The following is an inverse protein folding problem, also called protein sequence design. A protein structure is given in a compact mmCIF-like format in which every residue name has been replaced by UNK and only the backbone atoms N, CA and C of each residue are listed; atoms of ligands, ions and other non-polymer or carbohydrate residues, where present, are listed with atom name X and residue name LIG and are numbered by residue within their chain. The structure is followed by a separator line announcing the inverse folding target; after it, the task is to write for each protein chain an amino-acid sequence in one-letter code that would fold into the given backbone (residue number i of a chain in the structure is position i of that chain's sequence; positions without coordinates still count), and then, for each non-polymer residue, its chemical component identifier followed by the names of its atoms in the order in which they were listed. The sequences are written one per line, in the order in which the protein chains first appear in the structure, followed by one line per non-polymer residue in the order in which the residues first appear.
data_IF_970392238483
#
_entry.id   IF_970392238483
#
_cell.length_a   1.000
_cell.length_b   1.000
_cell.length_c   1.000
_cell.angle_alpha   90.00
_cell.angle_beta   90.00
_cell.angle_gamma   90.00
#
_symmetry.space_group_name_H-M   'P 1'
#
loop_
_entity.id
_entity.type
_entity.pdbx_description
1 polymer ?
#
# COMPACT_ATOMS: atom_id res chain seq x y z
N UNK A 1 -16.47 30.13 -3.45
CA UNK A 1 -17.15 29.97 -4.39
C UNK A 1 -16.86 29.86 -5.68
N UNK A 2 -16.54 30.58 -6.66
CA UNK A 2 -16.39 30.12 -8.45
C UNK A 2 -15.71 28.70 -8.16
N UNK A 3 -14.03 29.28 -7.47
CA UNK A 3 -13.22 28.18 -7.82
C UNK A 3 -13.37 26.80 -7.59
N UNK A 4 -14.44 26.74 -6.30
CA UNK A 4 -15.07 25.22 -5.86
C UNK A 4 -16.39 24.91 -7.02
N UNK A 5 -17.04 25.75 -7.52
CA UNK A 5 -18.16 24.87 -8.50
C UNK A 5 -17.10 24.58 -9.71
N UNK A 6 -15.88 25.18 -10.21
CA UNK A 6 -15.00 24.78 -11.17
C UNK A 6 -14.14 23.80 -10.81
N UNK A 7 -13.85 22.77 -9.71
CA UNK A 7 -13.18 21.92 -9.38
C UNK A 7 -13.55 20.61 -10.50
N UNK A 8 -14.57 20.30 -10.74
CA UNK A 8 -14.92 19.32 -11.79
C UNK A 8 -14.39 19.65 -13.30
N UNK A 9 -15.18 20.65 -13.68
CA UNK A 9 -15.43 21.16 -15.24
C UNK A 9 -13.81 21.94 -15.84
N UNK A 10 -13.34 22.49 -14.84
CA UNK A 10 -11.92 23.35 -15.11
C UNK A 10 -10.98 23.51 -13.68
N UNK A 11 -10.78 22.51 -13.91
CA UNK A 11 -9.39 22.39 -12.57
C UNK A 11 -8.41 23.38 -12.66
N UNK A 12 -7.79 23.35 -13.81
CA UNK A 12 -7.10 24.33 -14.13
C UNK A 12 -7.16 26.22 -13.74
N UNK A 13 -7.69 26.57 -14.66
CA UNK A 13 -8.71 27.48 -14.15
C UNK A 13 -9.40 27.71 -12.37
N UNK A 14 -9.44 26.66 -11.85
CA UNK A 14 -10.18 26.72 -10.19
C UNK A 14 -8.45 26.94 -9.80
N UNK A 15 -7.56 26.13 -9.81
CA UNK A 15 -6.01 26.18 -9.51
C UNK A 15 -5.72 27.36 -9.43
N UNK A 16 -5.69 28.35 -10.66
CA UNK A 16 -5.54 29.71 -10.41
C UNK A 16 -6.03 30.97 -10.14
N UNK A 17 -7.38 30.51 -9.63
CA UNK A 17 -8.08 31.27 -8.62
C UNK A 17 -7.54 30.61 -7.53
N UNK A 18 -7.39 29.67 -6.89
CA UNK A 18 -6.92 29.55 -5.84
C UNK A 18 -5.57 29.98 -5.28
N UNK A 19 -4.70 29.96 -6.26
CA UNK A 19 -2.92 30.94 -6.27
C UNK A 19 -3.86 32.06 -6.01
N UNK A 20 -4.64 33.01 -6.62
CA UNK A 20 -4.98 34.00 -6.81
C UNK A 20 -5.14 34.85 -5.22
N UNK A 21 -6.04 33.49 -5.10
CA UNK A 21 -6.65 34.01 -3.63
C UNK A 21 -5.30 34.09 -2.14
N UNK A 22 -4.51 32.51 -2.74
CA UNK A 22 -2.98 32.75 -1.18
C UNK A 22 -2.40 34.18 -1.47
N UNK A 23 -2.31 34.84 -3.08
CA UNK A 23 -1.78 35.48 -3.36
C UNK A 23 -2.38 37.05 -2.81
N UNK A 24 -3.69 36.86 -2.55
CA UNK A 24 -4.30 38.39 -1.52
C UNK A 24 -4.59 38.42 -0.68
N UNK A 25 -4.64 37.41 -0.04
CA UNK A 25 -5.54 37.03 1.57
C UNK A 25 -4.34 36.42 1.72
N UNK A 26 -3.30 36.48 2.31
CA UNK A 26 -1.94 35.35 2.89
C UNK A 26 -2.45 35.83 4.88
N UNK A 27 -2.30 34.27 5.16
CA UNK A 27 -2.54 34.55 6.85
C UNK A 27 -4.17 34.42 7.68
N UNK A 28 -5.16 34.02 6.18
CA UNK A 28 -6.41 34.62 6.64
C UNK A 28 -6.94 33.32 6.69
N UNK A 29 -8.46 32.40 6.69
CA UNK A 29 -9.29 31.40 6.11
C UNK A 29 -9.23 31.20 5.20
N UNK A 30 -9.12 32.11 4.32
CA UNK A 30 -9.11 32.06 3.01
C UNK A 30 -7.92 31.51 2.15
N UNK A 31 -7.05 32.05 2.68
CA UNK A 31 -5.63 31.47 2.15
C UNK A 31 -5.57 29.58 2.69
N UNK A 32 -6.01 29.42 4.10
CA UNK A 32 -5.86 27.96 4.43
C UNK A 32 -6.78 26.94 3.76
N UNK A 33 -7.97 27.80 3.38
CA UNK A 33 -9.68 27.24 2.45
C UNK A 33 -8.73 26.45 0.89
N UNK A 34 -8.18 27.71 0.62
CA UNK A 34 -7.26 27.72 -0.92
C UNK A 34 -6.42 26.85 -0.66
N UNK A 35 -5.61 26.93 0.06
CA UNK A 35 -4.23 25.12 0.06
C UNK A 35 -4.77 24.23 0.46
N UNK A 36 -6.00 24.11 1.61
CA UNK A 36 -6.13 22.56 1.66
C UNK A 36 -7.57 22.12 0.42
N UNK A 37 -7.55 23.26 -0.56
CA UNK A 37 -8.55 22.43 -1.80
C UNK A 37 -7.14 22.95 -2.91
N UNK A 38 -6.41 23.14 -2.69
CA UNK A 38 -4.94 23.54 -3.91
C UNK A 38 -4.05 21.73 -4.11
N UNK A 39 -3.98 21.44 -2.74
CA UNK A 39 -3.27 20.62 -2.95
C UNK A 39 -3.92 19.15 -3.44
N UNK A 40 -5.24 18.91 -3.09
CA UNK A 40 -6.24 17.84 -3.28
C UNK A 40 -6.68 17.92 -4.89
N UNK A 41 -6.81 19.43 -5.42
CA UNK A 41 -6.95 19.55 -6.79
C UNK A 41 -5.55 19.44 -7.57
N UNK A 42 -4.49 19.88 -7.22
CA UNK A 42 -3.19 19.81 -7.64
C UNK A 42 -3.09 18.48 -7.53
N UNK A 43 -3.19 17.59 -7.17
CA UNK A 43 -2.75 16.25 -6.92
C UNK A 43 -3.67 15.50 -7.87
N UNK A 44 -5.37 15.66 -7.96
CA UNK A 44 -6.23 14.68 -8.81
C UNK A 44 -5.68 15.44 -10.62
N UNK A 45 -5.09 16.15 -10.67
CA UNK A 45 -4.59 16.95 -12.17
C UNK A 45 -3.68 16.33 -12.47
N UNK A 46 -2.72 15.75 -11.33
CA UNK A 46 -1.56 14.89 -11.90
C UNK A 46 -0.35 16.57 -11.64
N UNK A 47 -0.88 17.68 -11.07
CA UNK A 47 0.54 18.41 -10.82
C UNK A 47 1.00 18.07 -9.16
N UNK A 48 1.95 17.56 -9.23
CA UNK A 48 2.31 17.07 -8.21
C UNK A 48 3.47 17.99 -7.23
N UNK A 49 4.15 18.93 -8.30
CA UNK A 49 5.01 19.82 -7.59
C UNK A 49 3.87 20.99 -7.02
N UNK A 50 3.09 21.35 -7.77
CA UNK A 50 2.12 22.89 -7.14
C UNK A 50 1.83 22.10 -5.88
N UNK A 51 1.22 20.52 -5.84
CA UNK A 51 0.61 19.82 -4.07
C UNK A 51 1.92 19.44 -3.25
N UNK A 52 2.92 19.86 -3.56
CA UNK A 52 4.08 19.40 -2.63
C UNK A 52 4.66 21.16 -1.94
N UNK A 53 4.15 21.90 -3.18
CA UNK A 53 4.78 23.81 -2.68
C UNK A 53 3.54 23.68 -1.45
N UNK A 54 2.09 23.89 -2.32
CA UNK A 54 0.89 24.29 -1.17
C UNK A 54 1.03 23.05 -0.20
N UNK A 55 1.83 22.16 0.08
CA UNK A 55 0.84 21.21 1.35
C UNK A 55 2.05 22.15 2.35
N UNK A 56 3.51 21.62 2.10
CA UNK A 56 4.38 22.60 2.34
C UNK A 56 4.02 23.93 3.03
N UNK A 57 3.26 25.07 2.50
CA UNK A 57 2.84 26.30 2.66
C UNK A 57 1.85 26.25 3.61
N UNK A 58 0.92 24.82 3.49
CA UNK A 58 -0.28 25.09 4.94
C UNK A 58 0.43 24.53 5.83
N UNK A 59 1.52 23.52 6.11
CA UNK A 59 1.73 23.02 7.33
C UNK A 59 2.83 24.08 8.52
N UNK A 60 3.28 25.20 7.29
CA UNK A 60 4.45 26.16 7.90
C UNK A 60 3.60 27.06 8.86
N UNK A 61 2.05 27.58 8.05
CA UNK A 61 1.47 28.44 8.58
C UNK A 61 0.40 27.97 8.99
N UNK A 62 -0.28 27.10 9.11
CA UNK A 62 -1.82 26.36 9.38
C UNK A 62 -1.67 24.89 10.23
N UNK A 63 -0.35 24.55 10.52
CA UNK A 63 -0.61 23.39 11.46
C UNK A 63 -1.26 23.35 12.68
N UNK A 64 -1.24 24.25 13.49
CA UNK A 64 -2.18 24.72 14.64
C UNK A 64 -3.98 24.82 14.27
N UNK A 65 -4.37 25.25 13.00
CA UNK A 65 -6.12 24.97 12.71
C UNK A 65 -6.83 23.97 13.50
N UNK A 66 -7.78 24.55 13.64
CA UNK A 66 -9.36 23.69 14.03
C UNK A 66 -9.20 22.81 12.68
N UNK A 67 -8.71 22.88 11.54
CA UNK A 67 -9.24 22.09 10.31
C UNK A 67 -7.88 20.98 9.92
N UNK A 68 -6.35 21.04 10.61
CA UNK A 68 -5.72 20.27 10.78
C UNK A 68 -5.54 19.20 10.43
N UNK A 69 -6.68 18.72 11.54
CA UNK A 69 -6.85 16.78 11.40
C UNK A 69 -7.23 16.56 10.04
N UNK A 70 -8.44 16.90 9.73
CA UNK A 70 -9.09 16.90 8.33
C UNK A 70 -7.49 16.65 7.26
N UNK A 71 -7.08 18.15 7.16
CA UNK A 71 -5.95 18.18 6.29
C UNK A 71 -4.84 16.94 6.08
N UNK A 72 -4.61 16.55 7.31
CA UNK A 72 -3.73 15.50 7.32
C UNK A 72 -4.29 14.45 6.94
N UNK A 73 -5.65 14.25 7.07
CA UNK A 73 -6.10 12.53 6.59
C UNK A 73 -6.37 13.10 5.18
N UNK A 74 -6.61 13.93 4.65
CA UNK A 74 -6.34 13.82 2.87
C UNK A 74 -5.18 13.80 2.43
N UNK A 75 -4.52 14.87 2.93
CA UNK A 75 -2.80 14.81 2.86
C UNK A 75 -2.31 13.12 2.60
N UNK A 76 -2.62 12.94 3.55
CA UNK A 76 -1.77 11.08 3.78
C UNK A 76 -2.89 10.41 3.06
N UNK A 77 -3.68 10.51 2.82
CA UNK A 77 -4.83 9.08 1.41
C UNK A 77 -4.28 10.12 0.14
N UNK A 78 -4.12 11.36 -0.50
CA UNK A 78 -3.66 11.69 -1.90
C UNK A 78 -2.01 11.06 -2.09
N UNK A 79 -1.35 11.46 -0.76
CA UNK A 79 0.09 11.15 -0.89
C UNK A 79 0.74 9.39 -1.00
N UNK A 80 -0.17 8.56 -0.29
CA UNK A 80 -0.56 7.34 -0.36
C UNK A 80 -0.83 6.62 -2.00
N UNK A 81 -1.19 7.44 -2.47
CA UNK A 81 -1.80 6.83 -3.93
C UNK A 81 -0.85 6.88 -4.90
N UNK A 82 0.04 7.97 -4.49
CA UNK A 82 1.31 7.93 -5.82
C UNK A 82 1.66 7.03 -6.21
N UNK A 83 2.29 6.47 -7.21
CA UNK A 83 2.74 5.48 -7.97
C UNK A 83 3.89 4.57 -7.07
N UNK A 84 3.94 3.27 -7.10
CA UNK A 84 4.87 3.11 -5.85
C UNK A 84 6.55 2.90 -6.24
N UNK A 85 6.83 3.11 -7.66
CA UNK A 85 8.13 3.66 -7.74
C UNK A 85 8.61 5.03 -7.36
N UNK A 86 7.94 5.87 -6.75
CA UNK A 86 8.25 7.17 -6.26
C UNK A 86 7.81 7.00 -4.50
N UNK A 87 8.14 6.09 -4.00
CA UNK A 87 8.17 6.05 -2.59
C UNK A 87 9.09 6.27 -1.66
N UNK A 88 10.56 6.92 -1.91
CA UNK A 88 11.74 7.31 -1.79
C UNK A 88 10.95 9.31 -1.37
N UNK A 89 10.69 9.67 -2.71
CA UNK A 89 10.55 10.99 -3.25
C UNK A 89 9.12 11.24 -2.18
N UNK A 90 7.97 10.34 -2.12
CA UNK A 90 7.57 10.65 -1.34
C UNK A 90 7.67 11.20 0.32
N UNK A 91 8.30 10.11 0.73
CA UNK A 91 9.27 10.30 2.25
C UNK A 91 9.77 11.50 1.73
N UNK A 92 10.51 11.61 1.45
CA UNK A 92 11.04 12.98 1.50
C UNK A 92 10.62 14.22 1.21
N UNK A 93 9.42 14.14 0.54
CA UNK A 93 8.57 15.14 0.30
C UNK A 93 7.45 15.37 1.64
N UNK A 94 6.99 14.38 2.27
CA UNK A 94 6.58 14.19 3.41
C UNK A 94 7.55 14.66 4.17
N UNK A 95 8.67 14.71 4.41
CA UNK A 95 9.33 14.78 5.41
C UNK A 95 9.99 16.69 5.03
N UNK A 96 10.03 17.10 3.83
CA UNK A 96 10.19 18.96 3.70
C UNK A 96 8.53 19.54 4.40
N UNK A 97 7.77 18.93 3.75
CA UNK A 97 6.32 19.38 3.78
C UNK A 97 6.03 19.59 5.46
N UNK A 98 6.28 18.81 6.20
CA UNK A 98 6.31 18.58 7.75
C UNK A 98 7.37 19.44 8.63
N UNK A 99 8.07 19.67 8.09
CA UNK A 99 9.67 19.79 8.87
C UNK A 99 9.23 21.24 9.92
N UNK A 100 8.27 21.62 9.76
CA UNK A 100 8.43 22.64 10.82
C UNK A 100 7.12 22.51 12.49
N UNK A 101 6.57 20.93 11.81
CA UNK A 101 5.47 21.08 12.67
C UNK A 101 6.07 19.99 13.88
N UNK A 102 4.94 19.93 15.17
CA UNK A 102 5.65 18.38 16.08
C UNK A 102 5.85 17.10 15.40
N UNK A 103 7.11 16.63 16.53
CA UNK A 103 7.46 15.42 15.76
C UNK A 103 6.49 13.96 16.05
N UNK A 104 5.33 14.48 17.21
CA UNK A 104 4.10 13.37 17.09
C UNK A 104 3.12 13.86 15.85
N UNK A 105 3.25 15.02 15.67
CA UNK A 105 2.40 15.21 14.92
C UNK A 105 2.72 14.45 12.59
N UNK A 106 4.04 14.68 12.82
CA UNK A 106 4.83 14.36 11.96
C UNK A 106 4.58 12.65 11.97
N UNK A 107 4.61 11.88 12.92
CA UNK A 107 4.61 10.14 13.14
C UNK A 107 3.00 9.87 12.59
N UNK A 108 2.36 10.94 13.28
CA UNK A 108 0.58 10.44 12.99
C UNK A 108 0.99 10.18 11.45
N UNK A 109 1.14 11.66 10.54
CA UNK A 109 1.19 11.72 9.07
C UNK A 109 1.46 10.27 8.72
N UNK A 110 3.08 9.91 8.86
CA UNK A 110 3.60 8.40 8.29
C UNK A 110 2.98 7.37 8.96
N UNK A 111 2.06 7.44 9.95
CA UNK A 111 1.42 6.05 10.22
C UNK A 111 -0.04 5.98 9.40
N UNK A 112 -0.32 7.36 9.30
CA UNK A 112 -2.00 7.17 8.50
C UNK A 112 -1.17 7.12 6.49
N UNK A 113 0.07 7.53 6.38
CA UNK A 113 0.47 7.06 4.92
C UNK A 113 0.99 5.61 4.49
N UNK A 114 1.43 5.05 5.83
CA UNK A 114 1.76 3.64 5.75
C UNK A 114 0.85 2.45 5.69
N UNK A 115 -0.13 2.92 6.99
CA UNK A 115 -1.82 2.13 6.39
C UNK A 115 -2.45 2.13 4.95
N UNK A 116 -2.14 3.30 4.61
CA UNK A 116 -3.31 3.47 3.34
C UNK A 116 -2.50 3.10 2.12
N UNK A 117 -1.30 2.95 2.81
CA UNK A 117 -0.46 2.79 0.95
C UNK A 117 -0.57 1.17 1.19
N UNK A 118 -0.59 0.73 2.36
CA UNK A 118 -0.47 -1.12 2.41
C UNK A 118 -2.61 -1.77 2.26
N UNK A 119 -3.21 -0.58 2.36
CA UNK A 119 -4.34 -1.21 1.67
C UNK A 119 -4.78 -0.94 0.98
N UNK A 120 -4.06 0.40 0.16
CA UNK A 120 -3.87 0.22 -1.40
C UNK A 120 -3.23 -0.21 -2.24
N UNK A 121 -2.24 -1.52 -1.51
CA UNK A 121 -1.45 -2.22 -2.24
C UNK A 121 -0.44 -1.72 -2.25
N UNK A 122 0.23 -0.64 -2.42
CA UNK A 122 1.61 -0.04 -2.20
C UNK A 122 2.59 -0.02 -1.26
N UNK A 123 3.16 -1.23 -1.81
CA UNK A 123 3.74 -2.29 -0.28
C UNK A 123 5.15 -1.65 -0.39
N UNK A 124 6.09 -1.11 -0.99
CA UNK A 124 6.88 -0.37 -1.24
C UNK A 124 6.75 0.94 -0.50
N UNK A 125 6.02 1.72 -0.35
CA UNK A 125 5.58 3.01 0.47
C UNK A 125 5.34 2.57 1.71
N UNK A 126 4.01 1.54 1.84
CA UNK A 126 3.75 1.04 2.70
C UNK A 126 5.34 0.86 4.16
N UNK A 127 5.96 -0.17 3.41
CA UNK A 127 7.22 -0.47 4.25
C UNK A 127 8.42 0.49 4.72
N UNK A 128 8.62 1.98 3.47
CA UNK A 128 9.32 3.14 4.49
C UNK A 128 8.74 4.31 4.99
N UNK A 129 7.05 3.45 5.02
CA UNK A 129 6.69 5.15 5.64
C UNK A 129 6.37 4.37 7.33
N UNK A 130 6.03 3.11 6.85
CA UNK A 130 6.49 2.04 8.50
C UNK A 130 7.85 2.42 8.80
N UNK A 131 9.04 2.16 8.46
CA UNK A 131 10.01 2.49 8.79
C UNK A 131 10.66 3.54 9.19
N UNK A 132 9.96 4.99 8.63
CA UNK A 132 9.96 6.04 8.92
C UNK A 132 9.25 6.46 10.34
N UNK A 133 8.09 5.91 10.52
CA UNK A 133 7.56 5.68 11.91
C UNK A 133 8.01 5.24 13.03
N UNK A 134 8.99 4.14 12.82
CA UNK A 134 9.61 3.30 13.32
C UNK A 134 11.15 4.50 14.04
N UNK A 135 11.70 5.22 13.41
CA UNK A 135 11.90 5.74 13.81
C UNK A 135 12.29 7.15 15.18
N UNK A 136 11.14 6.79 15.54
CA UNK A 136 10.03 8.39 16.31
C UNK A 136 10.29 7.73 17.84
N UNK A 137 11.24 8.21 18.46
CA UNK A 137 11.61 7.40 19.70
C UNK A 137 10.06 7.69 21.15
N UNK A 138 9.66 8.72 20.45
CA UNK A 138 8.51 9.66 21.30
C UNK A 138 7.10 8.78 20.91
N UNK A 139 7.13 7.60 20.24
CA UNK A 139 6.22 7.01 19.88
C UNK A 139 5.52 5.98 21.21
N UNK A 140 4.35 6.38 21.00
CA UNK A 140 3.57 5.71 22.37
C UNK A 140 3.27 3.95 21.64
N UNK A 141 3.60 3.35 22.81
CA UNK A 141 3.01 1.71 22.38
C UNK A 141 2.44 1.15 21.30
N UNK A 142 1.32 1.64 21.07
CA UNK A 142 0.03 1.10 20.31
C UNK A 142 0.63 2.30 19.02
N UNK A 143 1.18 3.19 18.88
CA UNK A 143 2.12 4.14 17.27
C UNK A 143 3.48 2.33 17.33
N UNK A 144 3.66 2.39 18.06
CA UNK A 144 5.14 1.61 17.51
C UNK A 144 5.03 0.44 17.53
N UNK A 145 3.77 -0.14 17.67
CA UNK A 145 3.08 -1.42 17.27
C UNK A 145 2.45 -1.97 15.90
N UNK A 146 1.49 -0.21 15.50
CA UNK A 146 1.13 0.00 14.29
C UNK A 146 1.76 0.15 12.92
N UNK A 147 2.79 0.88 13.55
CA UNK A 147 4.15 0.83 12.89
C UNK A 147 4.86 -0.46 12.34
N UNK A 148 4.68 -1.24 13.28
CA UNK A 148 6.02 -2.82 12.83
C UNK A 148 4.58 -3.08 12.39
N UNK A 149 3.30 -3.21 12.32
CA UNK A 149 2.27 -4.28 11.68
C UNK A 149 2.48 -3.39 10.20
N UNK A 150 2.64 -2.33 9.98
CA UNK A 150 2.37 -2.10 8.60
C UNK A 150 3.89 -2.21 7.83
N UNK A 151 5.15 -2.27 8.40
CA UNK A 151 6.25 -2.56 8.29
C UNK A 151 6.25 -4.07 7.56
N UNK A 152 6.12 -5.18 8.88
CA UNK A 152 6.44 -6.59 8.55
C UNK A 152 5.04 -6.65 7.60
N UNK A 153 4.00 -6.37 7.06
CA UNK A 153 2.69 -7.23 6.73
C UNK A 153 3.17 -6.67 5.60
N UNK A 154 3.67 -4.86 4.77
CA UNK A 154 4.26 -4.54 3.26
C UNK A 154 5.49 -5.51 3.31
N UNK A 155 6.30 -6.14 3.95
CA UNK A 155 7.61 -6.84 3.44
C UNK A 155 7.02 -8.51 3.61
N UNK A 156 6.37 -9.06 3.79
CA UNK A 156 5.90 -10.55 3.60
C UNK A 156 6.89 -11.51 2.94
N UNK A 157 6.71 -11.04 2.06
CA UNK A 157 7.04 -11.95 1.02
C UNK A 157 8.74 -11.80 1.12
N UNK A 158 9.55 -10.73 1.51
CA UNK A 158 10.94 -10.37 1.49
C UNK A 158 11.82 -10.86 2.67
N UNK A 159 11.08 -11.68 3.90
CA UNK A 159 11.43 -11.97 5.09
C UNK A 159 11.53 -14.01 5.20
N UNK A 160 12.65 -13.91 5.96
CA UNK A 160 12.06 -15.34 6.48
C UNK A 160 10.26 -15.52 6.73
N UNK A 161 9.69 -16.87 6.89
CA UNK A 161 8.62 -17.15 7.10
C UNK A 161 8.52 -17.14 8.42
N UNK A 162 9.60 -17.60 9.53
CA UNK A 162 9.30 -17.79 11.08
C UNK A 162 9.92 -16.45 11.63
N UNK A 163 10.21 -15.92 10.98
CA UNK A 163 10.48 -14.42 11.46
C UNK A 163 9.75 -13.42 11.35
N UNK A 164 8.79 -13.60 10.44
CA UNK A 164 7.37 -12.70 10.38
C UNK A 164 6.61 -13.20 10.98
N UNK A 165 6.20 -14.23 11.33
CA UNK A 165 4.78 -14.75 12.11
C UNK A 165 5.51 -14.77 13.66
N UNK A 166 6.21 -14.71 13.89
CA UNK A 166 7.41 -14.54 15.69
C UNK A 166 6.18 -13.27 15.72
N UNK A 167 6.62 -12.32 14.65
CA UNK A 167 6.55 -10.24 14.80
C UNK A 167 5.30 -10.02 14.26
N UNK A 168 4.43 -10.86 13.68
CA UNK A 168 3.08 -10.85 13.86
C UNK A 168 2.14 -11.06 15.11
N UNK A 169 2.74 -11.98 15.88
CA UNK A 169 1.63 -12.78 16.83
C UNK A 169 2.76 -12.05 17.83
N UNK A 170 3.92 -11.38 17.72
CA UNK A 170 4.15 -10.44 19.27
C UNK A 170 3.73 -9.67 19.30
N UNK A 171 2.59 -8.77 17.82
CA UNK A 171 1.58 -7.19 18.37
C UNK A 171 1.07 -7.76 19.06
N UNK A 172 0.50 -6.78 20.24
CA UNK A 172 -0.42 -6.66 20.82
C UNK A 172 -1.79 -6.30 20.31
N UNK A 173 -2.56 -7.50 19.99
CA UNK A 173 -4.12 -7.18 19.53
C UNK A 173 -5.08 -6.16 20.07
N UNK A 174 -4.92 -5.88 21.39
CA UNK A 174 -5.76 -4.59 22.30
C UNK A 174 -4.87 -3.36 21.95
N UNK A 175 -3.83 -3.08 22.00
CA UNK A 175 -2.82 -2.08 21.83
C UNK A 175 -3.68 -1.43 20.49
N UNK A 176 -3.66 -2.30 19.41
CA UNK A 176 -4.06 -2.13 17.92
C UNK A 176 -5.77 -1.40 18.00
N UNK A 177 -6.11 -0.02 17.12
CA UNK A 177 -7.29 0.24 16.51
C UNK A 177 -8.39 -1.09 15.87
N UNK A 178 -9.00 -1.26 16.05
CA UNK A 178 -10.04 -2.37 15.45
C UNK A 178 -9.90 -2.54 14.05
N UNK A 179 -9.50 -1.74 13.26
CA UNK A 179 -9.44 -2.03 11.46
C UNK A 179 -8.05 -2.19 11.69
N UNK A 180 -6.88 -1.99 12.76
CA UNK A 180 -5.65 -2.42 12.07
C UNK A 180 -5.45 -4.03 13.01
N UNK A 181 -6.49 -4.56 13.63
CA UNK A 181 -6.30 -6.13 14.21
C UNK A 181 -6.90 -6.42 12.70
N UNK A 182 -8.31 -6.30 12.39
CA UNK A 182 -8.23 -7.06 11.25
C UNK A 182 -7.48 -6.73 9.79
N UNK A 183 -5.81 -6.02 10.19
CA UNK A 183 -5.23 -5.58 9.19
C UNK A 183 -4.12 -7.14 9.27
N UNK A 184 -3.88 -7.26 10.83
CA UNK A 184 -3.12 -7.75 11.06
C UNK A 184 -3.26 -9.20 11.15
N UNK A 185 -4.95 -9.63 10.96
CA UNK A 185 -4.87 -11.09 10.42
C UNK A 185 -5.26 -11.36 9.34
N UNK A 186 -5.51 -10.54 8.71
CA UNK A 186 -5.31 -10.85 6.96
C UNK A 186 -3.72 -10.61 6.63
N UNK A 187 -2.99 -10.52 7.29
CA UNK A 187 -1.50 -10.32 7.16
C UNK A 187 -1.30 -11.93 7.48
N UNK A 188 -1.78 -12.56 8.26
CA UNK A 188 -1.64 -13.55 9.32
C UNK A 188 -2.12 -14.95 8.21
N UNK A 189 -3.08 -14.81 7.49
CA UNK A 189 -4.07 -15.43 6.42
C UNK A 189 -3.22 -15.35 5.30
N UNK A 190 -3.11 -14.36 5.14
CA UNK A 190 -1.75 -14.52 3.66
C UNK A 190 -0.59 -15.34 4.12
N UNK A 191 -0.06 -15.23 5.16
CA UNK A 191 1.27 -16.11 5.94
C UNK A 191 1.00 -17.31 5.45
N UNK A 192 -0.43 -17.71 6.20
CA UNK A 192 -0.87 -19.41 5.82
C UNK A 192 -1.14 -19.72 4.70
N UNK A 193 -1.53 -18.84 3.82
CA UNK A 193 -1.55 -19.49 2.44
C UNK A 193 -0.32 -19.53 1.75
N UNK A 194 0.65 -18.70 2.15
CA UNK A 194 1.90 -19.13 1.27
C UNK A 194 2.63 -19.81 1.89
N UNK A 195 2.13 -21.22 3.06
CA UNK A 195 2.69 -21.89 3.58
C UNK A 195 2.09 -23.57 2.62
N UNK A 196 0.50 -23.05 2.26
CA UNK A 196 -0.09 -23.98 1.64
C UNK A 196 0.93 -24.79 0.37
N UNK A 197 1.26 -25.89 0.26
CA UNK A 197 2.06 -26.34 -0.99
C UNK A 197 1.16 -25.94 -1.94
N UNK A 198 1.61 -25.18 -3.40
CA UNK A 198 1.19 -25.07 -4.73
C UNK A 198 0.68 -26.84 -4.78
N UNK A 199 -0.89 -27.47 -4.60
CA UNK A 199 -2.16 -28.08 -4.73
C UNK A 199 -2.72 -27.37 -5.54
N UNK A 200 -2.57 -27.07 -6.45
CA UNK A 200 -3.36 -26.06 -7.58
C UNK A 200 -2.62 -25.64 -8.93
N UNK A 201 -1.71 -27.23 -9.15
CA UNK A 201 -1.48 -27.00 -10.31
C UNK A 201 -1.64 -28.93 -11.08
N UNK A 202 -2.20 -29.83 -10.19
CA UNK A 202 -2.51 -31.12 -10.43
C UNK A 202 -3.65 -30.97 -9.67
N UNK A 203 -4.92 -30.93 -9.59
CA UNK A 203 -6.49 -31.49 -9.72
C UNK A 203 -7.02 -31.22 -10.61
N UNK A 204 -7.61 -31.98 -11.72
CA UNK A 204 -8.62 -32.22 -12.86
C UNK A 204 -8.24 -33.63 -11.73
N UNK A 205 -10.18 -33.25 -10.66
CA UNK A 205 -11.11 -34.75 -10.24
C UNK A 205 -10.34 -35.79 -10.09
N UNK A 206 -10.19 -36.76 -9.27
CA UNK A 206 -10.39 -37.48 -8.06
C UNK A 206 -9.97 -38.21 -8.05
N UNK A 207 -10.16 -38.99 -5.83
CA UNK A 207 -9.61 -39.73 -5.02
C UNK A 207 -10.06 -41.38 -5.74
N UNK A 208 -9.28 -42.25 -4.59
CA UNK A 208 -9.27 -43.55 -5.55
C UNK A 208 -10.16 -44.45 -5.34
N UNK A 209 -10.72 -44.96 -6.49
CA UNK A 209 -11.01 -46.62 -6.49
C UNK A 209 -10.18 -47.63 -7.60
N UNK A 210 -10.24 -48.21 -6.46
CA UNK A 210 -9.05 -49.72 -7.23
C UNK A 210 -10.28 -49.95 -8.28
N UNK A 211 -10.22 -49.52 -9.63
CA UNK A 211 -10.55 -50.68 -11.04
C UNK A 211 -9.33 -50.16 -11.67
N UNK A 212 -9.01 -51.84 -11.61
CA UNK A 212 -8.03 -52.28 -13.08
C UNK A 212 -8.12 -51.60 -14.13
N UNK A 213 -7.98 -50.51 -14.90
CA UNK A 213 -7.58 -50.14 -15.98
C UNK A 213 -7.09 -48.87 -16.37
N UNK A 214 -5.80 -49.78 -17.13
CA UNK A 214 -4.54 -49.26 -17.93
C UNK A 214 -5.30 -47.81 -18.58
N UNK A 215 -4.24 -46.73 -18.46
CA UNK A 215 -5.22 -45.40 -19.13
C UNK A 215 -5.28 -45.47 -20.73
N UNK A 216 -5.89 -45.01 -21.15
CA UNK A 216 -5.35 -45.71 -22.72
C UNK A 216 -4.73 -45.19 -23.59
N UNK A 217 -4.19 -43.46 -22.75
CA UNK A 217 -2.80 -43.31 -23.43
C UNK A 217 -1.83 -44.51 -23.09
N UNK A 218 -1.77 -44.65 -21.61
CA UNK A 218 -0.33 -46.30 -21.74
C UNK A 218 -0.75 -47.70 -23.11
N UNK A 219 -2.20 -47.54 -22.85
CA UNK A 219 -2.42 -49.15 -23.63
C UNK A 219 -2.23 -48.41 -25.58
N UNK A 220 -2.10 -47.63 -25.38
CA UNK A 220 -1.64 -46.66 -26.79
C UNK A 220 -0.15 -46.70 -27.65
N UNK A 221 0.64 -46.57 -26.14
CA UNK A 221 2.19 -46.48 -25.87
C UNK A 221 2.72 -47.85 -25.82
N UNK A 222 1.64 -48.76 -25.14
CA UNK A 222 1.93 -50.58 -25.38
C UNK A 222 1.91 -51.06 -26.58
N UNK A 223 0.53 -50.64 -27.18
CA UNK A 223 0.58 -51.08 -28.77
C UNK A 223 1.61 -50.61 -29.29
N UNK A 224 2.21 -49.23 -29.38
CA UNK A 224 2.90 -48.77 -30.51
C UNK A 224 4.69 -49.45 -30.15
N UNK A 225 5.27 -49.24 -28.58
CA UNK A 225 5.57 -50.34 -28.28
C UNK A 225 5.91 -51.78 -29.04
N UNK A 226 4.75 -52.69 -29.13
CA UNK A 226 4.76 -53.41 -29.16
C UNK A 226 5.18 -54.11 -30.74
N UNK A 227 4.37 -52.78 -31.38
CA UNK A 227 4.38 -53.26 -32.77
C UNK A 227 5.75 -52.84 -33.31
N UNK A 228 6.91 -51.83 -32.62
CA UNK A 228 8.20 -52.04 -32.97
C UNK A 228 8.89 -52.72 -32.94
N UNK A 229 8.76 -53.68 -31.25
CA UNK A 229 9.37 -54.98 -31.66
C UNK A 229 9.06 -55.79 -32.03
N UNK A 230 8.10 -56.33 -32.97
CA UNK A 230 7.62 -57.01 -33.76
C UNK A 230 8.64 -57.16 -35.12
N UNK A 231 8.27 -55.69 -35.73
CA UNK A 231 8.98 -55.06 -36.83
C UNK A 231 10.89 -55.66 -36.49
N UNK A 232 11.50 -55.20 -35.39
CA UNK A 232 12.75 -55.13 -35.34
C UNK A 232 12.61 -57.12 -35.14
N UNK A 233 11.93 -58.04 -35.08
CA UNK A 233 12.42 -59.43 -34.80
C UNK A 233 12.29 -59.83 -36.14
N UNK A 234 11.21 -58.93 -37.14
CA UNK A 234 11.38 -59.34 -38.75
C UNK A 234 12.33 -59.01 -39.56
N UNK A 235 13.11 -58.06 -39.33
CA UNK A 235 13.88 -56.70 -39.44
C UNK A 235 15.22 -57.55 -39.39
N UNK A 236 15.73 -58.89 -38.27
CA UNK A 236 16.68 -59.57 -38.45
C UNK A 236 16.88 -61.03 -39.50
N UNK A 237 18.00 -60.91 -39.95
CA UNK A 237 18.22 -61.86 -40.50
C UNK A 237 18.30 -63.53 -39.80
#
# INVERSE_FOLDING_TARGET
AVAQLQQTNKPAEALKRLAQVMLVAPGTLLEEAALRMGVLLAEETGDQETADRYARQYFDRFSASAYAGNFRARFAAVYAARPAETGDAVIATIADATATIPRLEQLGIYLAVGRRALVGGNLTLAAKAAAKALTYDEAREGERQRALLYEIASTLTQRDFAEVTATLEAIDPDALHPADRELRNAAMDVLNEMRKPLVAGVVGTEAPQETDTLSPILARGAAILEAVRDDLKKAAP
#
